data_IF_620675753612
#
_entry.id   IF_620675753612
#
_cell.length_a   1.000
_cell.length_b   1.000
_cell.length_c   1.000
_cell.angle_alpha   90.00
_cell.angle_beta   90.00
_cell.angle_gamma   90.00
#
_symmetry.space_group_name_H-M   'P 1'
#
loop_
_entity.id
_entity.type
_entity.pdbx_description
1 polymer ?
#
# COMPACT_ATOMS: atom_id res chain seq x y z
N UNK A 1 -14.15 18.34 7.79
CA UNK A 1 -15.20 18.19 6.27
C UNK A 1 -14.11 17.33 5.38
N UNK A 2 -14.44 16.12 5.00
CA UNK A 2 -13.89 15.58 4.14
C UNK A 2 -13.53 16.33 3.03
N UNK A 3 -12.32 16.38 2.22
CA UNK A 3 -12.79 17.17 1.11
C UNK A 3 -12.74 16.14 0.04
N UNK A 4 -13.60 16.15 -0.92
CA UNK A 4 -13.85 15.19 -1.99
C UNK A 4 -12.46 14.58 -2.70
N UNK A 5 -12.28 13.28 -2.51
CA UNK A 5 -10.72 12.96 -2.92
C UNK A 5 -10.92 13.09 -4.70
N UNK A 6 -10.25 13.97 -5.34
CA UNK A 6 -9.63 14.33 -6.42
C UNK A 6 -9.14 12.64 -7.09
N UNK A 7 -8.89 11.89 -6.47
CA UNK A 7 -7.95 10.43 -6.78
C UNK A 7 -9.08 9.61 -6.86
N UNK A 8 -9.08 8.70 -8.33
CA UNK A 8 -10.00 7.59 -8.51
C UNK A 8 -9.61 6.45 -7.52
N UNK A 9 -10.11 5.00 -7.66
CA UNK A 9 -9.83 4.23 -6.54
C UNK A 9 -8.87 3.53 -7.74
N UNK A 10 -8.84 3.63 -8.80
CA UNK A 10 -7.93 2.96 -9.47
C UNK A 10 -6.37 3.87 -9.14
N UNK A 11 -6.28 4.92 -9.54
CA UNK A 11 -5.05 5.88 -9.05
C UNK A 11 -4.75 5.28 -7.08
N UNK A 12 -5.75 5.54 -6.28
CA UNK A 12 -5.09 4.99 -5.15
C UNK A 12 -4.77 3.52 -5.24
N UNK A 13 -5.23 2.45 -6.26
CA UNK A 13 -4.55 1.16 -5.98
C UNK A 13 -3.66 1.00 -6.31
N UNK A 14 -3.09 2.12 -7.28
CA UNK A 14 -1.76 2.10 -8.11
C UNK A 14 -0.68 2.46 -6.94
N UNK A 15 -0.76 3.86 -6.32
CA UNK A 15 0.02 4.24 -5.26
C UNK A 15 0.02 3.15 -4.18
N UNK A 16 -0.68 2.41 -3.77
CA UNK A 16 -0.81 1.61 -2.67
C UNK A 16 -0.06 0.43 -3.53
N UNK A 17 -0.29 -0.01 -4.51
CA UNK A 17 1.01 -1.38 -5.12
C UNK A 17 2.36 -0.67 -4.94
N UNK A 18 2.26 -0.04 -5.78
CA UNK A 18 3.60 1.26 -5.49
C UNK A 18 4.39 1.28 -4.33
N UNK A 19 3.89 1.50 -3.34
CA UNK A 19 4.46 1.39 -1.94
C UNK A 19 4.84 0.04 -1.54
N UNK A 20 3.68 -0.67 -1.73
CA UNK A 20 4.02 -2.47 -1.36
C UNK A 20 5.40 -2.99 -1.92
N UNK A 21 5.50 -2.65 -3.26
CA UNK A 21 6.91 -2.73 -3.78
C UNK A 21 7.97 -2.13 -3.30
N UNK A 22 8.36 -0.94 -2.95
CA UNK A 22 8.72 0.19 -2.32
C UNK A 22 9.44 -0.71 -0.52
N UNK A 23 8.66 -0.83 -0.44
CA UNK A 23 8.64 -1.68 1.17
C UNK A 23 9.53 -2.72 1.26
N UNK A 24 8.54 -3.62 0.26
CA UNK A 24 9.44 -5.23 -0.15
C UNK A 24 10.64 -5.10 -0.48
N UNK A 25 11.14 -4.34 -0.76
CA UNK A 25 12.48 -3.49 -1.32
C UNK A 25 13.47 -2.59 -0.37
N UNK A 26 12.90 -2.02 0.54
CA UNK A 26 13.39 -1.03 1.17
C UNK A 26 13.73 -1.58 2.93
N UNK A 27 12.65 -2.28 3.45
CA UNK A 27 12.42 -2.89 4.93
C UNK A 27 13.89 -3.94 5.07
N UNK A 28 13.83 -4.61 4.06
CA UNK A 28 15.01 -5.42 4.18
C UNK A 28 16.64 -4.92 4.40
N UNK A 29 16.45 -4.04 4.12
CA UNK A 29 17.95 -2.61 4.26
C UNK A 29 17.63 -2.24 5.97
N UNK A 30 16.72 -1.89 6.08
CA UNK A 30 16.47 -1.17 7.44
C UNK A 30 16.41 -2.22 8.71
N UNK A 31 15.99 -3.48 8.63
CA UNK A 31 16.11 -4.76 9.29
C UNK A 31 17.61 -5.37 9.71
N UNK A 32 18.31 -5.12 7.92
CA UNK A 32 20.01 -5.53 8.55
C UNK A 32 20.57 -4.19 9.02
N UNK A 33 19.81 -2.99 9.08
CA UNK A 33 20.55 -1.60 9.46
C UNK A 33 20.12 -1.96 11.40
N UNK A 34 18.97 -2.63 11.92
CA UNK A 34 18.20 -2.41 12.86
C UNK A 34 17.76 -1.40 13.24
N UNK A 35 17.00 -0.65 12.07
CA UNK A 35 16.14 0.47 12.00
C UNK A 35 14.64 0.26 12.04
N UNK A 36 14.52 -1.34 12.08
CA UNK A 36 13.23 -1.63 12.21
C UNK A 36 13.13 -3.61 11.95
N UNK A 37 11.92 -4.26 13.24
CA UNK A 37 11.91 -5.32 13.31
C UNK A 37 11.55 -5.97 12.14
N UNK A 38 11.73 -7.29 11.63
CA UNK A 38 11.03 -7.82 10.39
C UNK A 38 9.29 -8.37 11.05
N UNK A 39 8.84 -8.39 12.26
CA UNK A 39 7.78 -8.62 12.43
C UNK A 39 6.54 -7.54 12.02
N UNK A 40 7.82 -6.26 12.45
CA UNK A 40 6.70 -5.01 12.18
C UNK A 40 6.72 -4.35 10.62
N UNK A 41 7.86 -4.97 10.07
CA UNK A 41 8.01 -4.55 8.60
C UNK A 41 6.77 -5.47 7.93
N UNK A 42 6.62 -7.21 8.18
CA UNK A 42 5.66 -7.85 7.80
C UNK A 42 4.35 -7.38 7.79
N UNK A 43 4.16 -7.15 9.43
CA UNK A 43 2.87 -6.00 9.71
C UNK A 43 2.43 -5.13 8.56
N UNK A 44 3.55 -4.13 8.56
CA UNK A 44 3.16 -2.95 7.51
C UNK A 44 3.09 -3.17 6.32
N UNK A 45 3.76 -4.18 5.56
CA UNK A 45 3.53 -4.63 3.98
C UNK A 45 2.21 -5.27 3.43
N UNK A 46 1.39 -6.63 4.70
CA UNK A 46 0.68 -6.99 5.13
C UNK A 46 -0.93 -5.92 4.63
N UNK A 47 -0.56 -4.66 5.62
CA UNK A 47 -1.39 -3.70 6.16
C UNK A 47 -1.79 -3.06 4.24
N UNK A 48 -0.91 -2.70 3.82
CA UNK A 48 -0.23 -2.27 2.42
C UNK A 48 -1.02 -2.58 1.60
N UNK A 49 -0.54 -3.90 1.34
CA UNK A 49 -1.18 -4.94 0.48
C UNK A 49 -2.85 -4.89 0.45
N UNK A 50 -3.63 -5.09 2.00
CA UNK A 50 -4.86 -5.13 1.77
C UNK A 50 -4.96 -3.81 1.91
N UNK A 51 -4.56 -2.46 1.67
CA UNK A 51 -5.44 -1.12 1.27
C UNK A 51 -5.46 -1.41 -0.33
N UNK A 52 -4.22 -1.91 -1.04
CA UNK A 52 -4.19 -2.11 -2.44
C UNK A 52 -5.22 -2.72 -2.79
N UNK A 53 -5.58 -3.81 -2.57
CA UNK A 53 -7.03 -4.99 -2.74
C UNK A 53 -7.83 -4.34 -2.48
N UNK A 54 -8.22 -3.66 -2.06
CA UNK A 54 -9.42 -3.13 -1.52
C UNK A 54 -9.80 -1.91 -2.18
N UNK A 55 -8.52 -1.05 -2.90
CA UNK A 55 -9.12 -0.25 -3.80
C UNK A 55 -9.23 -0.88 -5.27
N UNK A 56 -8.64 -1.73 -5.69
CA UNK A 56 -8.52 -2.41 -6.81
C UNK A 56 -9.77 -2.90 -7.10
N UNK A 57 -10.66 -3.40 -5.77
CA UNK A 57 -11.99 -4.03 -6.01
C UNK A 57 -12.91 -2.98 -6.16
N UNK A 58 -12.62 -1.44 -5.57
CA UNK A 58 -13.57 -0.27 -5.97
C UNK A 58 -13.41 0.15 -7.03
N UNK A 59 -12.26 -0.28 -7.90
CA UNK A 59 -11.91 0.58 -9.01
C UNK A 59 -12.70 -0.64 -10.39
N UNK A 60 -13.13 -1.34 -9.87
CA UNK A 60 -13.86 -2.73 -10.90
C UNK A 60 -15.34 -1.86 -11.10
N UNK A 61 -16.40 -1.57 -9.82
CA UNK A 61 -17.54 -0.51 -9.91
C UNK A 61 -17.32 0.54 -11.07
N UNK A 62 -16.11 1.62 -11.42
CA UNK A 62 -16.12 2.10 -11.80
C UNK A 62 -15.36 2.13 -13.97
N UNK A 63 -15.63 0.48 -13.76
CA UNK A 63 -15.29 0.51 -14.76
C UNK A 63 -16.72 -0.07 -15.78
N UNK A 64 -18.01 -0.26 -15.65
CA UNK A 64 -19.35 -0.54 -15.82
C UNK A 64 -20.26 1.06 -16.36
#
# INVERSE_FOLDING_TARGET
MAQPSVFTAQEKAKEARREVSMRCAVYPKWIAAGRMKQVDADRRIAIMTAIAVDYERRAQPELL
#
